data_IF_919660849194
#
_entry.id   IF_919660849194
#
_cell.length_a   1.000
_cell.length_b   1.000
_cell.length_c   1.000
_cell.angle_alpha   90.00
_cell.angle_beta   90.00
_cell.angle_gamma   90.00
#
_symmetry.space_group_name_H-M   'P 1'
#
loop_
_entity.id
_entity.type
_entity.pdbx_description
1 polymer ?
#
# COMPACT_ATOMS: atom_id res chain seq x y z
N UNK A 1 35.01 -51.37 28.97
CA UNK A 1 35.20 -50.21 29.17
C UNK A 1 34.99 -49.27 27.65
N UNK A 2 33.83 -48.79 27.70
CA UNK A 2 33.28 -47.85 26.28
C UNK A 2 33.20 -46.51 27.00
N UNK A 3 34.03 -45.65 26.03
CA UNK A 3 34.36 -44.05 26.59
C UNK A 3 33.26 -43.62 25.22
N UNK A 4 32.35 -43.19 26.14
CA UNK A 4 31.04 -41.87 24.98
C UNK A 4 31.78 -40.52 24.98
N UNK A 5 31.90 -40.51 23.74
CA UNK A 5 32.42 -38.86 23.66
C UNK A 5 30.86 -38.08 23.95
N UNK A 6 30.55 -37.20 24.61
CA UNK A 6 29.67 -36.32 24.58
C UNK A 6 29.80 -35.39 23.83
N UNK A 7 29.84 -34.63 22.55
CA UNK A 7 29.82 -33.84 21.27
C UNK A 7 28.62 -32.80 22.08
N UNK A 8 29.12 -31.83 23.12
CA UNK A 8 28.10 -30.53 23.54
C UNK A 8 27.91 -29.36 22.22
N UNK A 9 27.31 -29.43 21.39
CA UNK A 9 26.64 -28.85 20.72
C UNK A 9 26.53 -27.20 21.58
N UNK A 10 27.71 -26.25 21.56
CA UNK A 10 27.63 -25.24 21.95
C UNK A 10 27.04 -24.21 20.70
N UNK A 11 25.66 -24.32 20.65
CA UNK A 11 24.90 -23.35 19.76
C UNK A 11 25.07 -21.99 20.80
N UNK A 12 26.31 -21.09 19.79
CA UNK A 12 26.06 -19.07 20.70
C UNK A 12 25.18 -18.73 20.36
N UNK A 13 24.70 -18.75 21.99
CA UNK A 13 22.90 -18.22 22.57
C UNK A 13 23.25 -16.30 22.49
N UNK A 14 24.20 -16.22 21.61
CA UNK A 14 24.56 -14.27 21.79
C UNK A 14 24.00 -13.40 20.48
N UNK A 15 22.90 -14.18 19.60
CA UNK A 15 22.48 -13.13 18.38
C UNK A 15 20.71 -12.81 18.72
N UNK A 16 19.82 -13.24 19.59
CA UNK A 16 18.33 -13.30 19.81
C UNK A 16 18.27 -11.76 21.18
N UNK A 17 19.01 -11.00 20.96
CA UNK A 17 18.68 -9.66 21.37
C UNK A 17 17.81 -8.87 20.69
N UNK A 18 16.21 -9.28 20.82
CA UNK A 18 15.33 -8.66 19.80
C UNK A 18 15.41 -7.39 19.96
N UNK A 19 15.67 -6.56 19.01
CA UNK A 19 15.94 -5.12 19.37
C UNK A 19 14.61 -4.95 19.45
N UNK A 20 14.55 -4.24 21.10
CA UNK A 20 13.37 -4.00 21.55
C UNK A 20 12.43 -2.18 20.65
N UNK A 21 13.37 -1.91 19.76
CA UNK A 21 13.08 0.01 19.11
C UNK A 21 13.64 -0.21 17.58
N UNK A 22 13.07 -0.45 16.99
CA UNK A 22 13.47 -0.18 15.65
C UNK A 22 13.48 1.32 14.85
N UNK A 23 14.25 1.50 14.52
CA UNK A 23 14.95 2.75 13.93
C UNK A 23 13.98 3.05 12.46
N UNK A 24 13.33 4.10 12.42
CA UNK A 24 12.85 4.39 11.00
C UNK A 24 13.60 5.56 10.16
N UNK A 25 13.58 5.08 9.19
CA UNK A 25 14.17 6.77 8.13
C UNK A 25 12.83 6.81 7.03
N UNK A 26 12.82 7.92 6.99
CA UNK A 26 11.90 8.67 5.78
C UNK A 26 12.88 9.13 4.77
N UNK A 27 12.37 8.49 3.50
CA UNK A 27 12.15 9.49 2.03
C UNK A 27 11.49 10.37 1.49
N UNK A 28 11.98 11.45 2.13
CA UNK A 28 11.10 12.32 1.23
C UNK A 28 9.93 13.37 2.86
N UNK A 29 9.87 14.28 2.45
CA UNK A 29 9.39 15.43 3.33
C UNK A 29 7.66 15.99 3.00
N UNK A 30 7.37 15.02 2.11
CA UNK A 30 5.44 15.18 1.30
C UNK A 30 4.96 15.37 2.64
N UNK A 31 3.59 15.57 2.27
CA UNK A 31 2.18 15.43 2.73
C UNK A 31 2.37 13.72 3.90
N UNK A 32 2.49 12.91 3.35
CA UNK A 32 2.28 11.55 3.68
C UNK A 32 3.62 11.19 4.84
N UNK A 33 5.22 12.26 4.86
CA UNK A 33 6.27 11.74 5.23
C UNK A 33 5.74 13.05 6.80
N UNK A 34 5.34 13.77 6.43
CA UNK A 34 4.71 14.93 7.90
C UNK A 34 3.42 14.00 8.52
N UNK A 35 2.49 13.04 8.10
CA UNK A 35 1.42 12.07 8.84
C UNK A 35 2.21 11.33 9.42
N UNK A 36 3.20 10.38 8.96
CA UNK A 36 3.91 9.43 9.34
C UNK A 36 4.64 9.91 10.60
N UNK A 37 5.39 11.11 10.61
CA UNK A 37 6.33 11.23 11.81
C UNK A 37 5.19 11.43 12.88
N UNK A 38 3.95 12.26 12.61
CA UNK A 38 2.83 12.43 13.84
C UNK A 38 2.19 11.27 14.47
N UNK A 39 2.04 9.78 13.62
CA UNK A 39 1.80 8.55 13.76
C UNK A 39 3.20 8.54 14.64
N UNK A 40 4.13 8.80 14.39
CA UNK A 40 5.30 8.14 15.27
C UNK A 40 4.96 8.40 16.79
N UNK A 41 5.26 9.79 17.02
CA UNK A 41 4.74 10.69 18.20
C UNK A 41 3.75 10.46 18.89
N UNK A 42 2.79 9.90 18.28
CA UNK A 42 1.92 9.18 19.02
C UNK A 42 1.97 7.78 19.91
N UNK A 43 2.51 6.88 18.92
CA UNK A 43 3.50 5.94 19.70
C UNK A 43 4.52 6.28 20.37
N UNK A 44 4.91 7.48 20.84
CA UNK A 44 5.79 7.84 21.71
C UNK A 44 7.28 7.66 21.25
N UNK A 45 7.35 7.72 19.58
CA UNK A 45 8.46 7.42 19.36
C UNK A 45 9.21 8.55 18.19
N UNK A 46 10.31 8.76 18.25
CA UNK A 46 10.64 9.74 17.22
C UNK A 46 11.31 9.01 15.79
N UNK A 47 10.97 9.44 14.64
CA UNK A 47 11.47 8.95 13.29
C UNK A 47 13.26 9.76 13.28
N UNK A 48 14.13 8.43 13.18
CA UNK A 48 15.20 8.24 13.33
C UNK A 48 16.16 9.44 12.61
N UNK A 49 15.78 9.07 11.23
CA UNK A 49 16.45 10.16 9.61
C UNK A 49 15.40 10.33 8.80
N UNK A 50 16.08 11.32 8.42
CA UNK A 50 15.03 11.97 7.06
C UNK A 50 16.04 12.41 5.81
N UNK A 51 15.59 11.55 4.61
CA UNK A 51 16.22 12.08 3.39
C UNK A 51 15.44 12.69 2.17
N UNK A 52 15.87 13.65 1.77
CA UNK A 52 15.02 14.19 0.06
C UNK A 52 16.47 14.83 -0.91
N UNK A 53 15.33 15.17 -1.84
CA UNK A 53 16.10 15.41 -3.03
C UNK A 53 16.93 17.02 -2.87
N UNK A 54 15.97 17.30 -1.88
CA UNK A 54 16.02 19.24 -1.49
C UNK A 54 16.58 19.06 -0.17
N UNK A 55 18.31 18.92 0.34
CA UNK A 55 18.36 19.25 1.59
C UNK A 55 17.67 20.00 2.63
N UNK A 56 17.56 21.30 2.25
CA UNK A 56 17.10 22.50 3.00
C UNK A 56 15.87 22.15 3.20
N UNK A 57 14.54 21.45 2.70
CA UNK A 57 13.51 20.71 3.43
C UNK A 57 13.94 19.51 4.15
N UNK A 58 14.67 18.43 3.74
CA UNK A 58 14.80 17.47 5.35
C UNK A 58 15.10 18.67 6.33
N UNK A 59 16.33 19.11 6.38
CA UNK A 59 16.38 19.56 7.77
C UNK A 59 15.29 20.93 8.69
N UNK A 60 14.53 21.39 7.27
CA UNK A 60 13.43 21.98 8.62
C UNK A 60 11.96 20.83 8.35
N UNK A 61 12.29 20.00 8.23
CA UNK A 61 12.01 18.11 8.68
C UNK A 61 12.14 17.95 10.03
N UNK A 62 13.13 17.96 10.06
CA UNK A 62 14.28 17.99 10.92
C UNK A 62 14.07 18.18 12.32
N UNK A 63 13.57 19.85 12.15
CA UNK A 63 13.95 20.19 13.53
C UNK A 63 12.53 20.52 13.70
N UNK A 64 11.14 20.19 12.67
CA UNK A 64 10.00 20.23 13.00
C UNK A 64 9.67 18.89 13.93
N UNK A 65 10.16 17.88 13.70
CA UNK A 65 9.75 16.39 13.95
C UNK A 65 11.01 16.27 15.07
N UNK A 66 11.98 16.75 15.52
CA UNK A 66 12.72 16.37 16.22
C UNK A 66 13.76 15.41 15.72
N UNK A 67 13.91 15.39 14.34
CA UNK A 67 14.44 13.77 13.84
C UNK A 67 16.07 14.01 13.94
N UNK A 68 16.61 12.68 14.54
CA UNK A 68 18.07 12.84 14.63
C UNK A 68 19.02 13.22 13.83
N UNK A 69 18.97 12.54 12.93
CA UNK A 69 20.07 12.62 11.16
C UNK A 69 19.03 12.61 9.96
N UNK A 70 19.81 13.65 9.32
CA UNK A 70 19.56 14.22 8.29
C UNK A 70 20.66 13.80 7.06
N UNK A 71 20.30 13.07 6.11
CA UNK A 71 21.13 13.09 5.01
C UNK A 71 21.82 14.07 3.95
N UNK A 72 22.81 14.88 4.05
CA UNK A 72 23.01 15.20 2.53
C UNK A 72 22.95 14.86 1.20
N UNK A 73 23.34 13.50 1.27
CA UNK A 73 22.99 12.44 0.27
C UNK A 73 22.07 11.17 0.32
N UNK A 74 21.08 11.02 -0.19
CA UNK A 74 20.15 10.46 0.12
C UNK A 74 20.80 8.69 -0.14
N UNK A 75 21.81 8.70 -0.68
CA UNK A 75 22.75 7.18 -0.73
C UNK A 75 23.33 6.73 0.89
N UNK A 76 23.27 7.94 1.55
CA UNK A 76 23.99 7.79 2.92
C UNK A 76 22.95 6.65 3.94
N UNK A 77 21.67 7.15 3.41
CA UNK A 77 20.44 6.64 4.45
C UNK A 77 20.55 4.91 4.04
N UNK A 78 20.89 4.61 2.90
CA UNK A 78 21.03 3.19 2.51
C UNK A 78 21.75 2.56 3.42
N UNK A 79 22.79 2.89 4.05
CA UNK A 79 24.36 2.36 4.14
C UNK A 79 24.42 2.83 5.60
N UNK A 80 23.50 3.46 6.11
CA UNK A 80 24.24 3.67 7.69
C UNK A 80 22.66 2.39 8.90
N UNK A 81 23.54 1.22 9.09
CA UNK A 81 23.86 0.59 9.70
C UNK A 81 22.64 0.50 11.23
N UNK A 82 22.32 1.82 11.45
CA UNK A 82 21.38 2.55 12.74
C UNK A 82 20.00 2.42 11.77
N UNK A 83 19.82 2.43 10.71
CA UNK A 83 18.14 2.43 10.22
C UNK A 83 17.87 1.21 10.05
N UNK A 84 16.84 0.81 10.73
CA UNK A 84 16.45 -0.52 10.20
C UNK A 84 15.13 -0.80 9.11
N UNK A 85 14.15 0.26 9.16
CA UNK A 85 13.20 0.26 8.07
C UNK A 85 13.36 2.26 7.40
N UNK A 86 13.19 1.18 5.67
CA UNK A 86 13.10 2.83 5.18
C UNK A 86 11.63 3.33 4.82
N UNK A 87 10.92 4.05 4.52
CA UNK A 87 9.57 4.80 4.51
C UNK A 87 9.90 5.58 3.20
N UNK A 88 9.53 5.25 2.23
CA UNK A 88 9.83 5.61 0.94
C UNK A 88 8.32 6.48 0.76
N UNK A 89 8.70 7.73 0.61
CA UNK A 89 7.48 8.50 0.17
C UNK A 89 7.39 9.38 -0.97
N UNK A 90 8.65 9.40 -2.00
CA UNK A 90 8.90 10.19 -2.67
C UNK A 90 7.86 9.53 -4.55
N UNK A 91 8.24 10.44 -4.89
CA UNK A 91 7.18 10.50 -6.52
C UNK A 91 7.27 8.68 -7.17
N UNK A 92 6.30 8.34 -7.88
CA UNK A 92 5.98 6.76 -7.96
C UNK A 92 7.16 6.02 -8.91
N UNK A 93 7.79 6.97 -9.58
CA UNK A 93 8.81 6.40 -10.71
C UNK A 93 9.86 6.63 -10.13
N UNK A 94 9.90 7.10 -9.08
CA UNK A 94 11.33 6.52 -8.23
C UNK A 94 11.52 5.57 -7.72
N UNK A 95 10.29 4.62 -7.10
CA UNK A 95 10.46 4.02 -6.05
C UNK A 95 11.24 2.51 -6.37
N UNK A 96 11.17 2.33 -7.74
CA UNK A 96 11.77 0.80 -7.69
C UNK A 96 13.01 0.79 -8.08
N UNK A 97 13.86 2.43 -8.23
CA UNK A 97 15.60 2.52 -7.91
C UNK A 97 15.68 2.76 -6.77
N UNK A 98 14.87 3.55 -5.46
CA UNK A 98 15.36 3.13 -4.10
C UNK A 98 14.97 1.76 -3.00
N UNK A 99 13.76 1.62 -3.45
CA UNK A 99 13.90 -0.26 -3.35
C UNK A 99 15.18 -1.08 -3.98
N UNK A 100 15.40 -1.14 -4.53
CA UNK A 100 16.73 -1.96 -5.34
C UNK A 100 17.73 -1.18 -4.50
N UNK A 101 18.02 0.04 -3.95
CA UNK A 101 19.28 0.28 -3.31
C UNK A 101 18.94 0.06 -2.05
N UNK A 102 17.58 -0.08 -1.36
CA UNK A 102 17.54 -0.25 0.20
C UNK A 102 17.76 -1.54 0.43
N UNK A 103 16.96 -2.55 -0.39
CA UNK A 103 16.85 -3.81 -0.56
C UNK A 103 18.52 -4.51 -0.30
N UNK A 104 19.05 -3.80 -1.51
CA UNK A 104 21.22 -4.20 -1.90
C UNK A 104 21.66 -4.20 -0.19
N UNK A 105 21.62 -3.06 0.29
CA UNK A 105 21.59 -2.56 2.17
C UNK A 105 20.97 -3.22 3.19
N UNK A 106 20.61 -4.34 3.12
CA UNK A 106 19.82 -5.11 4.17
C UNK A 106 18.62 -4.15 4.93
N UNK A 107 18.17 -3.24 3.98
CA UNK A 107 17.21 -2.43 4.83
C UNK A 107 15.14 -3.21 4.86
N UNK A 108 14.66 -2.73 5.44
CA UNK A 108 13.54 -3.49 5.33
C UNK A 108 12.71 -2.39 4.74
N UNK A 109 11.60 -2.51 4.24
CA UNK A 109 10.93 -1.20 3.29
C UNK A 109 9.21 -1.19 3.30
N UNK A 110 9.12 0.11 3.50
CA UNK A 110 7.68 0.44 3.79
C UNK A 110 7.52 1.67 2.55
N UNK A 111 7.00 1.11 1.38
CA UNK A 111 6.75 1.86 0.24
C UNK A 111 5.00 2.18 -0.12
N UNK A 112 5.16 3.47 -0.29
CA UNK A 112 4.04 4.18 -0.57
C UNK A 112 3.49 3.62 -1.75
N UNK A 113 1.67 3.99 -1.65
CA UNK A 113 1.17 3.37 -2.90
C UNK A 113 0.88 4.54 -4.49
N UNK A 114 1.11 3.56 -5.05
CA UNK A 114 1.18 2.63 -5.85
C UNK A 114 2.84 2.63 -5.40
N UNK A 115 2.83 1.04 -5.42
CA UNK A 115 4.40 0.50 -4.65
C UNK A 115 5.47 0.54 -5.86
N UNK A 116 4.95 0.12 -7.13
CA UNK A 116 5.69 0.21 -8.43
C UNK A 116 5.29 1.17 -9.19
N UNK A 117 5.72 0.78 -10.88
CA UNK A 117 4.86 1.19 -11.60
C UNK A 117 4.37 0.20 -12.59
N UNK A 118 4.67 -1.16 -12.54
CA UNK A 118 4.52 -2.44 -13.17
C UNK A 118 4.63 -3.55 -12.19
N UNK A 119 4.20 -4.74 -12.68
CA UNK A 119 4.16 -5.74 -11.88
C UNK A 119 6.04 -6.31 -11.96
N UNK A 120 6.67 -6.20 -13.25
CA UNK A 120 7.86 -6.79 -13.32
C UNK A 120 9.16 -6.04 -12.15
N UNK A 121 8.23 -4.18 -11.81
CA UNK A 121 9.33 -3.93 -11.25
C UNK A 121 8.91 -4.35 -9.70
N UNK A 122 7.39 -5.00 -9.27
CA UNK A 122 6.94 -5.10 -8.25
C UNK A 122 7.73 -6.88 -8.38
N UNK A 123 7.67 -7.53 -8.90
CA UNK A 123 8.17 -8.98 -8.86
C UNK A 123 9.82 -8.97 -8.57
N UNK A 124 10.34 -7.95 -9.29
CA UNK A 124 11.74 -7.99 -9.31
C UNK A 124 12.07 -8.08 -7.29
N UNK A 125 11.59 -6.64 -6.94
CA UNK A 125 11.51 -6.65 -5.48
C UNK A 125 10.96 -7.32 -4.48
N UNK A 126 10.14 -7.87 -4.51
CA UNK A 126 9.55 -9.06 -4.05
C UNK A 126 10.50 -10.48 -3.84
N UNK A 127 11.44 -10.73 -5.07
CA UNK A 127 12.30 -12.10 -5.09
C UNK A 127 13.16 -11.40 -4.42
N UNK A 128 14.19 -9.76 -4.68
CA UNK A 128 15.07 -9.51 -4.00
C UNK A 128 15.11 -9.66 -2.56
N UNK A 129 14.04 -8.78 -2.38
CA UNK A 129 13.21 -8.81 -0.63
C UNK A 129 13.54 -10.20 -0.08
N UNK A 130 12.71 -11.19 -0.48
CA UNK A 130 12.91 -12.66 -0.59
C UNK A 130 14.06 -13.36 -0.44
N UNK A 131 15.05 -13.42 -1.10
CA UNK A 131 17.01 -13.42 -1.14
C UNK A 131 17.33 -12.87 0.28
N UNK A 132 17.08 -11.31 0.35
CA UNK A 132 17.98 -11.01 1.70
C UNK A 132 17.34 -11.20 2.74
N UNK A 133 15.86 -12.29 2.74
CA UNK A 133 15.05 -12.66 4.34
C UNK A 133 14.49 -10.73 4.42
N UNK A 134 14.28 -9.92 3.83
CA UNK A 134 13.95 -8.37 3.94
C UNK A 134 12.12 -8.36 3.90
N UNK A 135 11.51 -7.62 5.07
CA UNK A 135 10.76 -7.41 4.84
C UNK A 135 9.92 -6.20 3.81
N UNK A 136 8.92 -6.21 2.59
CA UNK A 136 8.96 -5.70 1.87
C UNK A 136 7.51 -4.96 2.06
N UNK A 137 6.78 -3.93 2.12
CA UNK A 137 5.58 -3.80 2.31
C UNK A 137 4.77 -2.73 1.46
N UNK A 138 3.55 -2.63 0.70
CA UNK A 138 2.87 -1.40 0.29
C UNK A 138 2.40 -0.59 1.55
N UNK A 139 2.64 0.46 1.51
CA UNK A 139 2.13 1.74 2.21
C UNK A 139 0.20 1.85 1.82
N UNK A 140 -0.14 0.82 1.99
CA UNK A 140 -1.81 0.91 1.32
C UNK A 140 -2.86 0.90 2.37
N UNK A 141 -3.51 1.63 3.27
CA UNK A 141 -4.18 2.06 4.46
C UNK A 141 -5.21 1.33 4.78
N UNK A 142 -5.66 0.82 3.35
CA UNK A 142 -7.19 -0.64 3.64
C UNK A 142 -6.49 -1.67 4.39
N UNK A 143 -5.31 -2.00 3.90
CA UNK A 143 -4.88 -3.11 4.91
C UNK A 143 -4.68 -3.02 6.33
N UNK A 144 -4.42 -1.83 6.76
CA UNK A 144 -4.19 -1.38 8.04
C UNK A 144 -5.55 -1.18 8.76
N UNK A 145 -6.61 -0.26 8.33
CA UNK A 145 -7.66 -0.47 9.04
C UNK A 145 -8.38 -1.07 9.56
N UNK A 146 -8.58 -1.02 10.87
CA UNK A 146 -9.41 -2.23 11.90
C UNK A 146 -10.98 -2.44 11.66
N UNK A 147 -11.27 -1.06 10.63
CA UNK A 147 -13.03 -1.90 10.14
C UNK A 147 -13.00 -2.99 9.08
N UNK A 148 -11.78 -3.10 8.10
CA UNK A 148 -11.65 -3.87 7.35
C UNK A 148 -11.19 -5.41 7.37
N UNK A 149 -10.31 -5.58 8.36
CA UNK A 149 -10.44 -6.62 8.95
C UNK A 149 -11.77 -7.17 9.90
N UNK A 150 -12.23 -6.37 10.66
CA UNK A 150 -14.00 -6.92 10.48
C UNK A 150 -14.70 -7.22 9.74
N UNK A 151 -14.86 -6.36 8.67
CA UNK A 151 -15.89 -6.70 7.25
C UNK A 151 -15.26 -7.72 6.61
N UNK A 152 -14.19 -8.36 6.64
CA UNK A 152 -13.75 -9.60 5.62
C UNK A 152 -13.96 -10.79 7.10
N UNK A 153 -13.90 -10.76 8.31
CA UNK A 153 -14.43 -11.63 9.03
C UNK A 153 -16.16 -11.92 9.10
N UNK A 154 -16.86 -10.64 8.88
CA UNK A 154 -17.90 -10.33 8.61
C UNK A 154 -18.70 -11.40 7.23
N UNK A 155 -18.10 -10.98 6.19
CA UNK A 155 -18.14 -11.76 4.69
C UNK A 155 -17.79 -13.52 5.51
N UNK A 156 -16.16 -13.38 5.66
CA UNK A 156 -15.99 -15.05 5.76
C UNK A 156 -16.99 -15.70 6.97
N UNK A 157 -17.80 -14.94 8.11
CA UNK A 157 -18.50 -15.89 8.64
C UNK A 157 -19.58 -16.00 7.51
N UNK A 158 -20.05 -15.93 6.52
CA UNK A 158 -20.73 -16.47 5.92
C UNK A 158 -22.56 -15.84 5.90
N UNK A 159 -22.94 -15.10 7.09
CA UNK A 159 -23.54 -14.35 7.42
C UNK A 159 -24.71 -13.59 6.53
N UNK A 160 -24.12 -12.76 5.94
CA UNK A 160 -24.26 -12.33 4.66
C UNK A 160 -24.38 -12.69 3.28
N UNK A 161 -24.30 -14.39 3.33
CA UNK A 161 -23.68 -15.63 2.17
C UNK A 161 -22.74 -14.83 1.90
N UNK A 162 -22.48 -15.71 0.26
CA UNK A 162 -21.64 -15.25 -0.93
C UNK A 162 -21.80 -13.85 -1.52
N UNK A 163 -20.47 -13.09 -1.66
CA UNK A 163 -20.16 -11.66 -2.38
C UNK A 163 -20.47 -12.25 -3.81
N UNK A 164 -21.70 -11.50 -4.37
CA UNK A 164 -21.65 -11.12 -5.69
C UNK A 164 -20.85 -10.54 -6.68
N UNK A 165 -21.31 -9.03 -6.09
CA UNK A 165 -21.09 -8.28 -7.05
C UNK A 165 -20.04 -6.99 -6.05
N UNK A 166 -19.30 -6.28 -6.57
CA UNK A 166 -18.56 -5.16 -5.97
C UNK A 166 -18.75 -4.06 -6.99
N UNK A 167 -19.27 -2.95 -6.47
CA UNK A 167 -19.15 -1.05 -7.21
C UNK A 167 -18.09 -0.33 -6.58
N UNK A 168 -17.48 0.10 -7.05
CA UNK A 168 -16.53 0.87 -7.00
C UNK A 168 -16.65 2.40 -7.66
N UNK A 169 -16.46 3.68 -6.75
CA UNK A 169 -16.57 5.01 -7.03
C UNK A 169 -15.03 5.68 -6.68
N UNK A 170 -14.09 6.31 -7.64
CA UNK A 170 -13.65 7.63 -6.97
C UNK A 170 -13.38 8.24 -7.50
N UNK A 171 -13.94 9.54 -7.78
CA UNK A 171 -13.71 10.95 -8.45
C UNK A 171 -13.05 11.75 -7.85
N UNK A 172 -11.95 12.29 -8.05
CA UNK A 172 -11.49 13.34 -7.19
C UNK A 172 -10.87 14.41 -8.15
N UNK A 173 -11.61 15.59 -8.11
CA UNK A 173 -11.57 16.52 -8.84
C UNK A 173 -10.59 17.37 -8.83
N UNK A 174 -9.44 17.56 -9.97
CA UNK A 174 -8.03 18.20 -9.71
C UNK A 174 -7.74 18.83 -10.87
N UNK A 175 -6.88 20.29 -10.43
CA UNK A 175 -7.24 21.48 -11.39
C UNK A 175 -6.47 20.45 -12.51
N UNK A 176 -6.54 21.18 -13.71
CA UNK A 176 -6.61 20.69 -15.12
C UNK A 176 -5.31 20.94 -15.26
N UNK A 177 -3.88 20.97 -15.13
CA UNK A 177 -2.83 21.37 -15.03
C UNK A 177 -1.96 19.92 -14.99
N UNK A 178 -1.96 20.20 -16.40
CA UNK A 178 -0.49 19.21 -17.09
C UNK A 178 0.86 18.98 -16.25
N UNK A 179 1.34 20.13 -15.67
CA UNK A 179 2.72 20.11 -15.48
C UNK A 179 2.38 19.47 -13.54
N UNK A 180 1.14 19.53 -13.06
CA UNK A 180 1.26 18.78 -11.68
C UNK A 180 1.63 17.29 -12.21
N UNK A 181 1.46 16.67 -11.00
CA UNK A 181 1.60 15.04 -10.93
C UNK A 181 0.58 14.55 -11.19
N UNK A 182 -0.52 14.99 -10.73
CA UNK A 182 -1.65 13.73 -11.51
C UNK A 182 -1.84 13.89 -12.55
N UNK A 183 -1.37 14.30 -13.60
CA UNK A 183 -1.60 14.40 -15.49
C UNK A 183 -0.25 14.07 -16.00
N UNK A 184 0.79 14.78 -15.09
CA UNK A 184 2.34 14.65 -15.94
C UNK A 184 3.27 13.21 -16.13
N UNK A 185 2.96 12.51 -17.48
CA UNK A 185 3.36 11.43 -17.32
C UNK A 185 4.91 10.78 -16.73
N UNK A 186 6.09 12.71 -17.14
CA UNK A 186 7.03 11.54 -16.26
C UNK A 186 7.10 11.90 -14.51
N UNK A 187 5.88 12.05 -14.00
CA UNK A 187 5.73 12.15 -12.40
C UNK A 187 5.07 10.96 -12.16
N UNK A 188 4.64 10.10 -13.27
CA UNK A 188 3.67 8.93 -13.13
C UNK A 188 2.35 9.09 -12.72
N UNK A 189 1.81 10.17 -13.52
CA UNK A 189 0.35 10.59 -12.97
C UNK A 189 -0.60 9.80 -13.97
N UNK A 190 -1.93 9.66 -13.56
CA UNK A 190 -3.18 9.43 -14.12
C UNK A 190 -3.90 8.91 -12.90
N UNK A 191 -5.50 8.30 -13.28
CA UNK A 191 -5.86 7.93 -12.12
C UNK A 191 -5.79 6.28 -11.61
N UNK A 192 -5.28 5.16 -12.05
CA UNK A 192 -5.10 4.01 -12.67
C UNK A 192 -3.96 3.71 -10.72
N UNK A 193 -2.44 4.82 -11.02
CA UNK A 193 -1.92 4.79 -9.73
C UNK A 193 -2.28 5.34 -8.67
N UNK A 194 -2.79 6.81 -9.02
CA UNK A 194 -2.99 7.84 -8.01
C UNK A 194 -4.55 6.76 -7.06
N UNK A 195 -5.68 6.49 -7.56
CA UNK A 195 -6.73 6.53 -7.00
C UNK A 195 -7.49 4.63 -7.58
N UNK A 196 -7.26 4.48 -8.83
CA UNK A 196 -7.31 3.28 -8.82
C UNK A 196 -6.98 2.02 -8.14
N UNK A 197 -5.83 2.19 -7.48
CA UNK A 197 -4.65 1.69 -7.09
C UNK A 197 -5.66 0.90 -5.43
N UNK A 198 -6.61 1.75 -4.88
CA UNK A 198 -7.62 1.99 -3.87
C UNK A 198 -8.66 1.17 -4.03
N UNK A 199 -9.10 1.20 -5.36
CA UNK A 199 -10.61 0.63 -5.58
C UNK A 199 -10.29 -0.62 -5.94
N UNK A 200 -9.12 -1.37 -6.73
CA UNK A 200 -8.74 -2.20 -7.08
C UNK A 200 -8.73 -3.16 -5.75
N UNK A 201 -7.83 -2.56 -4.64
CA UNK A 201 -7.56 -3.35 -3.59
C UNK A 201 -8.82 -3.71 -2.51
N UNK A 202 -9.82 -2.95 -2.78
CA UNK A 202 -10.85 -3.37 -2.07
C UNK A 202 -11.78 -4.34 -3.16
N UNK A 203 -11.58 -4.48 -3.97
CA UNK A 203 -11.91 -5.26 -4.79
C UNK A 203 -11.54 -6.83 -4.69
N UNK A 204 -10.06 -6.60 -4.73
CA UNK A 204 -9.31 -8.13 -4.37
C UNK A 204 -9.61 -8.62 -3.19
N UNK A 205 -9.94 -8.06 -2.35
CA UNK A 205 -9.90 -7.66 -0.75
C UNK A 205 -10.94 -8.68 -0.33
N UNK A 206 -12.10 -8.29 -1.20
CA UNK A 206 -13.68 -9.08 -1.14
C UNK A 206 -13.63 -10.11 -2.16
N UNK A 207 -13.02 -9.95 -3.15
CA UNK A 207 -13.10 -11.33 -3.72
C UNK A 207 -12.55 -12.73 -3.19
N UNK A 208 -12.98 -13.77 -3.99
CA UNK A 208 -12.04 -15.01 -3.07
C UNK A 208 -10.75 -15.49 -4.28
N UNK A 209 -11.18 -14.89 -5.52
CA UNK A 209 -9.66 -15.45 -5.78
C UNK A 209 -9.73 -13.50 -7.09
N UNK A 210 -8.35 -13.87 -7.71
CA UNK A 210 -8.20 -13.13 -8.42
C UNK A 210 -8.93 -12.76 -9.77
N UNK A 211 -9.12 -11.80 -9.92
CA UNK A 211 -10.04 -11.61 -11.25
C UNK A 211 -9.03 -11.99 -12.77
N UNK A 212 -9.85 -12.25 -13.48
CA UNK A 212 -8.90 -13.05 -15.02
C UNK A 212 -9.65 -12.89 -15.91
N UNK A 213 -10.87 -12.64 -16.23
CA UNK A 213 -11.48 -11.47 -17.04
C UNK A 213 -11.49 -9.96 -16.84
N UNK A 214 -11.21 -8.93 -17.42
CA UNK A 214 -11.10 -7.60 -17.45
C UNK A 214 -11.50 -7.01 -18.55
N UNK A 215 -12.16 -6.24 -18.51
CA UNK A 215 -12.75 -5.11 -19.55
C UNK A 215 -12.61 -3.63 -19.70
N UNK A 216 -12.16 -2.90 -20.12
CA UNK A 216 -12.06 -1.41 -19.64
C UNK A 216 -12.49 -0.33 -21.01
N UNK A 217 -12.92 0.73 -20.58
CA UNK A 217 -13.08 1.67 -21.48
C UNK A 217 -12.39 2.98 -20.61
N UNK A 218 -10.82 3.57 -21.47
CA UNK A 218 -10.49 4.86 -20.82
C UNK A 218 -10.72 6.32 -21.52
N UNK A 219 -10.15 7.02 -21.12
CA UNK A 219 -10.12 8.57 -21.44
C UNK A 219 -8.55 9.14 -21.33
N UNK A 220 -7.71 9.52 -21.94
CA UNK A 220 -6.56 9.92 -22.22
C UNK A 220 -6.90 11.34 -21.72
N UNK A 221 -6.11 11.67 -20.77
CA UNK A 221 -5.38 13.27 -20.64
C UNK A 221 -4.90 14.06 -21.66
N UNK A 222 -4.94 15.43 -21.99
CA UNK A 222 -3.56 16.10 -22.78
C UNK A 222 -2.23 15.29 -23.19
N UNK A 223 -1.28 14.88 -21.48
CA UNK A 223 -0.66 14.17 -21.76
C UNK A 223 -0.46 12.79 -22.06
N UNK A 224 -1.52 12.07 -21.99
CA UNK A 224 -1.05 10.98 -22.35
C UNK A 224 -1.85 9.74 -21.13
N UNK A 225 -1.75 10.49 -19.71
CA UNK A 225 -2.03 9.75 -18.86
C UNK A 225 -3.36 9.64 -18.59
N UNK A 226 -3.66 8.36 -17.79
CA UNK A 226 -5.28 8.09 -17.83
C UNK A 226 -6.25 8.93 -16.71
N UNK A 227 -7.26 10.07 -17.52
CA UNK A 227 -8.01 10.90 -16.74
C UNK A 227 -8.94 10.05 -16.13
N UNK A 228 -9.89 8.60 -16.49
CA UNK A 228 -10.62 8.43 -15.99
C UNK A 228 -10.76 7.43 -17.08
N UNK A 229 -11.14 6.25 -16.55
CA UNK A 229 -11.75 5.23 -16.64
C UNK A 229 -12.68 4.47 -15.99
N UNK A 230 -13.36 3.55 -16.60
CA UNK A 230 -14.13 2.34 -16.30
C UNK A 230 -13.96 0.79 -16.59
N UNK A 231 -13.97 0.15 -15.53
CA UNK A 231 -13.68 -1.37 -15.41
C UNK A 231 -14.26 -2.28 -15.07
N UNK A 232 -14.85 -3.43 -15.78
CA UNK A 232 -14.89 -4.49 -15.15
C UNK A 232 -14.84 -5.66 -15.25
N UNK A 233 -14.86 -6.36 -14.26
CA UNK A 233 -14.02 -7.40 -13.59
C UNK A 233 -14.80 -8.63 -13.55
N UNK A 234 -14.23 -10.34 -13.43
CA UNK A 234 -14.68 -11.13 -13.06
C UNK A 234 -13.49 -12.21 -12.52
N UNK A 235 -14.34 -13.02 -11.49
CA UNK A 235 -13.41 -13.96 -10.99
C UNK A 235 -13.78 -15.88 -11.84
N UNK A 236 -12.67 -16.65 -11.31
CA UNK A 236 -13.40 -17.82 -11.66
C UNK A 236 -14.49 -17.89 -10.79
N UNK A 237 -14.46 -17.59 -10.11
CA UNK A 237 -16.36 -18.12 -9.24
C UNK A 237 -17.13 -17.57 -9.47
N UNK A 238 -17.30 -16.93 -10.37
CA UNK A 238 -18.11 -15.85 -10.82
C UNK A 238 -18.70 -14.89 -10.33
N UNK A 239 -17.87 -14.23 -9.43
CA UNK A 239 -18.23 -12.83 -9.05
C UNK A 239 -17.41 -12.00 -9.60
N UNK A 240 -18.54 -10.25 -9.75
CA UNK A 240 -18.00 -9.19 -10.30
C UNK A 240 -17.80 -8.53 -10.04
N UNK A 241 -17.04 -7.16 -10.44
CA UNK A 241 -17.15 -6.10 -9.95
C UNK A 241 -16.70 -4.87 -10.98
N UNK A 242 -17.44 -3.70 -10.77
CA UNK A 242 -17.48 -1.83 -11.27
C UNK A 242 -16.41 -1.38 -10.78
N UNK A 243 -15.70 -0.96 -11.63
CA UNK A 243 -14.89 0.46 -11.16
C UNK A 243 -14.77 1.38 -11.98
N UNK A 244 -15.28 2.86 -11.51
CA UNK A 244 -15.46 3.93 -12.38
C UNK A 244 -14.35 5.10 -11.83
N UNK A 245 -13.51 5.32 -11.99
CA UNK A 245 -12.37 6.16 -11.91
C UNK A 245 -12.40 7.81 -12.56
N UNK A 246 -12.30 8.92 -12.01
CA UNK A 246 -11.95 10.09 -12.69
C UNK A 246 -11.00 11.19 -11.77
N UNK A 247 -10.30 11.32 -12.59
CA UNK A 247 -8.96 12.47 -12.17
C UNK A 247 -9.48 13.95 -12.46
N UNK A 248 -10.83 14.33 -13.01
CA UNK A 248 -11.07 15.61 -13.30
C UNK A 248 -12.81 15.47 -13.49
N UNK A 249 -13.36 14.88 -12.76
CA UNK A 249 -14.86 14.81 -11.82
C UNK A 249 -15.40 14.23 -10.81
N UNK A 250 -15.72 15.01 -10.38
CA UNK A 250 -16.00 14.29 -8.47
C UNK A 250 -17.20 13.41 -8.63
N UNK A 251 -16.77 12.41 -7.67
CA UNK A 251 -17.42 11.31 -7.73
C UNK A 251 -17.25 10.77 -5.83
N UNK A 252 -18.79 10.28 -5.35
CA UNK A 252 -18.16 9.62 -4.29
C UNK A 252 -17.01 9.10 -4.13
N UNK A 253 -16.41 8.89 -2.42
CA UNK A 253 -15.36 7.80 -2.95
C UNK A 253 -16.25 6.37 -2.24
N UNK A 254 -16.72 5.63 -2.92
CA UNK A 254 -17.93 4.71 -2.87
C UNK A 254 -17.66 3.01 -2.50
N UNK A 255 -17.56 2.15 -1.58
CA UNK A 255 -17.39 0.92 -2.03
C UNK A 255 -18.55 -0.04 -2.01
N UNK A 256 -19.24 -0.90 -2.57
CA UNK A 256 -20.65 -1.55 -2.16
C UNK A 256 -20.35 -2.90 -3.15
N UNK A 257 -20.37 -3.55 -1.70
CA UNK A 257 -20.01 -5.18 -1.40
C UNK A 257 -21.36 -5.78 -1.39
N UNK A 258 -22.19 -6.51 -2.45
CA UNK A 258 -23.07 -6.91 -2.45
C UNK A 258 -23.12 -8.23 -2.35
N UNK A 259 -23.94 -9.43 -1.12
CA UNK A 259 -24.22 -10.42 -0.94
C UNK A 259 -25.45 -11.03 -1.28
N UNK A 260 -25.21 -12.37 -1.05
CA UNK A 260 -26.55 -13.03 -1.34
C UNK A 260 -27.98 -12.36 0.14
N UNK A 261 -27.85 -12.24 0.79
CA UNK A 261 -28.34 -12.06 2.07
C UNK A 261 -28.34 -9.99 2.17
N UNK A 262 -27.63 -9.51 1.78
CA UNK A 262 -27.37 -8.11 1.58
C UNK A 262 -26.02 -7.90 1.42
N UNK A 263 -25.90 -6.42 1.93
CA UNK A 263 -24.70 -5.71 1.39
C UNK A 263 -23.85 -4.82 2.32
N UNK A 264 -22.84 -4.36 1.96
CA UNK A 264 -22.06 -3.43 2.55
C UNK A 264 -21.69 -2.33 1.84
N UNK A 265 -21.74 -0.94 2.81
CA UNK A 265 -21.42 0.34 1.92
C UNK A 265 -20.66 0.76 3.05
N UNK A 266 -19.35 1.44 2.02
CA UNK A 266 -18.28 2.16 2.62
C UNK A 266 -17.83 2.99 1.93
N UNK A 267 -18.09 4.15 2.88
CA UNK A 267 -18.04 6.01 2.35
C UNK A 267 -16.74 5.73 2.82
N UNK A 268 -16.09 7.33 2.07
CA UNK A 268 -14.53 7.69 1.40
C UNK A 268 -13.94 6.18 2.09
N UNK A 269 -13.87 5.45 1.34
CA UNK A 269 -13.13 3.97 1.95
C UNK A 269 -11.60 3.80 2.04
N UNK A 270 -10.87 4.85 1.23
CA UNK A 270 -9.33 4.87 1.53
C UNK A 270 -8.88 4.78 3.41
N UNK A 271 -9.70 5.24 3.47
CA UNK A 271 -9.35 5.18 5.06
C UNK A 271 -10.61 5.37 6.00
N UNK A 272 -11.43 4.16 5.72
CA UNK A 272 -12.65 4.35 6.36
C UNK A 272 -12.47 4.22 7.90
N UNK A 273 -13.24 4.41 8.67
CA UNK A 273 -13.51 3.79 9.96
C UNK A 273 -14.95 3.38 10.58
N UNK A 274 -15.86 3.72 9.34
CA UNK A 274 -17.00 3.27 9.59
C UNK A 274 -18.22 2.55 8.24
N UNK A 275 -18.56 1.82 8.36
CA UNK A 275 -19.23 0.91 7.00
C UNK A 275 -21.25 0.64 7.70
N UNK A 276 -22.07 0.69 6.80
CA UNK A 276 -23.51 0.03 7.21
C UNK A 276 -23.62 -1.28 6.06
N UNK A 277 -23.91 -1.85 6.97
CA UNK A 277 -24.91 -3.42 6.50
C UNK A 277 -25.88 -3.14 6.20
N UNK A 278 -26.39 -3.53 5.45
CA UNK A 278 -28.22 -3.47 4.88
C UNK A 278 -28.99 -5.10 4.72
N UNK A 279 -29.20 -5.33 5.34
CA UNK A 279 -29.64 -6.81 5.26
C UNK A 279 -31.15 -6.70 4.45
N UNK A 280 -31.11 -7.90 2.90
CA UNK A 280 -31.73 -8.20 2.01
C UNK A 280 -33.36 -8.34 2.05
N UNK A 281 -33.45 -8.94 3.29
CA UNK A 281 -35.12 -8.89 3.30
C UNK A 281 -35.68 -7.84 4.11
N UNK A 282 -35.21 -7.51 5.15
CA UNK A 282 -35.95 -6.60 5.95
C UNK A 282 -35.20 -5.25 5.40
N UNK A 283 -34.66 -4.94 4.71
CA UNK A 283 -33.51 -3.29 5.12
C UNK A 283 -33.33 -2.28 6.13
N UNK A 284 -33.17 -3.49 7.37
CA UNK A 284 -32.13 -3.06 7.97
C UNK A 284 -31.21 -2.91 8.15
N UNK A 285 -30.75 -1.44 8.14
CA UNK A 285 -29.58 -0.76 8.59
C UNK A 285 -28.74 -1.03 9.43
N UNK A 286 -27.43 -1.39 9.62
CA UNK A 286 -26.68 -1.66 11.20
C UNK A 286 -25.44 -0.90 10.51
N UNK A 287 -25.10 -0.01 11.69
CA UNK A 287 -23.50 0.64 11.39
C UNK A 287 -22.44 0.11 12.17
N UNK A 288 -21.32 0.01 11.58
CA UNK A 288 -20.28 -1.24 11.95
C UNK A 288 -18.84 0.34 12.09
N UNK A 289 -18.22 0.57 13.02
CA UNK A 289 -17.95 1.36 13.55
C UNK A 289 -16.36 0.76 14.46
N UNK A 290 -15.21 1.09 13.70
CA UNK A 290 -13.96 0.23 14.17
C UNK A 290 -12.35 0.82 13.83
N UNK A 291 -11.59 1.35 14.56
CA UNK A 291 -10.81 2.46 14.68
C UNK A 291 -10.70 3.75 14.39
N UNK A 292 -9.70 4.41 13.63
CA UNK A 292 -10.26 6.09 13.92
C UNK A 292 -9.34 6.09 12.42
N UNK A 293 -10.22 7.13 11.58
CA UNK A 293 -9.07 7.53 10.16
C UNK A 293 -8.04 8.01 10.51
N UNK A 294 -8.15 9.05 11.32
CA UNK A 294 -6.27 9.85 11.68
C UNK A 294 -5.69 8.98 12.48
N UNK A 295 -5.96 7.59 12.72
CA UNK A 295 -4.57 6.99 13.00
C UNK A 295 -4.20 5.84 11.78
N UNK A 296 -5.13 6.03 10.56
CA UNK A 296 -4.60 5.20 9.60
C UNK A 296 -3.04 5.05 9.28
N UNK A 297 -1.93 5.71 9.44
CA UNK A 297 -0.88 5.73 9.45
C UNK A 297 -0.63 4.59 10.34
N UNK A 298 -0.73 5.49 11.96
CA UNK A 298 -0.58 4.02 12.98
C UNK A 298 -0.27 2.56 12.73
N UNK A 299 -1.61 2.85 12.34
CA UNK A 299 -1.78 1.01 12.41
C UNK A 299 -0.91 0.67 11.04
N UNK A 300 -0.30 1.17 10.24
CA UNK A 300 0.28 0.74 9.05
C UNK A 300 1.48 0.69 9.73
N UNK A 301 2.15 1.35 10.74
CA UNK A 301 3.70 1.31 11.38
C UNK A 301 3.28 -0.09 11.98
N UNK A 302 2.74 0.38 13.00
CA UNK A 302 2.12 -1.16 13.95
C UNK A 302 2.17 -2.48 13.23
N UNK A 303 1.93 -2.56 12.05
CA UNK A 303 1.74 -3.63 11.59
C UNK A 303 2.90 -4.07 10.61
N UNK A 304 3.28 -2.98 10.05
CA UNK A 304 5.41 -3.30 9.54
C UNK A 304 5.85 -3.56 10.92
N UNK A 305 5.91 -2.80 11.63
CA UNK A 305 7.18 -3.03 13.33
C UNK A 305 7.20 -4.41 13.91
N UNK A 306 5.33 -5.00 13.86
CA UNK A 306 5.04 -6.17 14.02
C UNK A 306 5.66 -7.29 13.22
N UNK A 307 5.64 -7.26 11.66
CA UNK A 307 6.08 -8.10 11.04
C UNK A 307 7.67 -8.29 11.08
N UNK A 308 8.32 -7.25 10.96
CA UNK A 308 9.92 -6.96 10.94
C UNK A 308 10.36 -7.89 12.40
N UNK A 309 9.64 -7.84 13.27
CA UNK A 309 9.94 -7.98 15.09
C UNK A 309 9.36 -9.33 14.87
N UNK A 310 8.80 -10.25 14.42
CA UNK A 310 8.07 -11.11 14.58
C UNK A 310 8.10 -12.37 13.36
N UNK A 311 8.47 -11.66 11.89
CA UNK A 311 8.61 -12.54 11.01
C UNK A 311 7.08 -12.55 10.75
N UNK A 312 6.09 -12.73 11.01
CA UNK A 312 4.84 -12.67 10.65
C UNK A 312 4.40 -11.64 9.96
N UNK A 313 4.14 -12.07 8.60
CA UNK A 313 3.87 -10.88 7.73
C UNK A 313 2.32 -10.73 6.74
N UNK A 314 1.59 -11.62 7.61
CA UNK A 314 0.02 -11.66 7.56
C UNK A 314 -0.73 -10.64 6.88
N UNK A 315 -0.41 -9.72 7.96
CA UNK A 315 -1.15 -8.56 8.17
C UNK A 315 -0.18 -7.39 7.26
N UNK A 316 0.46 -7.40 5.89
CA UNK A 316 1.14 -6.81 5.09
C UNK A 316 0.43 -6.93 4.11
N UNK A 317 -0.42 -7.85 3.63
CA UNK A 317 -1.50 -8.68 2.28
C UNK A 317 -0.47 -8.05 0.61
N UNK A 318 0.85 -7.94 1.37
CA UNK A 318 1.85 -8.65 -0.18
C UNK A 318 1.55 -8.84 -1.42
N UNK A 319 0.66 -10.10 -1.22
CA UNK A 319 0.33 -10.89 -2.06
C UNK A 319 -1.04 -9.94 -2.98
N UNK A 320 -2.04 -9.58 -2.36
CA UNK A 320 -2.78 -8.47 -2.69
C UNK A 320 -2.17 -7.26 -3.29
N UNK A 321 -1.36 -6.56 -3.17
CA UNK A 321 -0.77 -5.82 -3.56
C UNK A 321 -0.16 -6.20 -5.10
N UNK A 322 0.22 -7.60 -5.05
CA UNK A 322 1.21 -7.93 -6.32
C UNK A 322 -0.25 -8.26 -7.38
N UNK A 323 -1.56 -8.71 -7.13
CA UNK A 323 -2.53 -8.93 -7.75
C UNK A 323 -3.13 -7.88 -8.54
N UNK A 324 -2.69 -6.62 -7.29
CA UNK A 324 -3.83 -5.16 -7.64
C UNK A 324 -2.66 -4.76 -9.09
N UNK A 325 -1.33 -4.99 -8.88
CA UNK A 325 -0.32 -4.13 -9.55
C UNK A 325 -0.22 -5.25 -11.15
N UNK A 326 -0.64 -6.85 -10.76
CA UNK A 326 -0.54 -7.32 -11.86
C UNK A 326 -1.97 -6.79 -13.09
N UNK A 327 -3.09 -6.41 -12.18
CA UNK A 327 -4.70 -6.04 -12.90
C UNK A 327 -4.06 -4.32 -13.19
N UNK A 328 -3.48 -3.58 -12.94
CA UNK A 328 -3.10 -1.98 -13.36
C UNK A 328 -2.00 -2.45 -14.50
N UNK A 329 -1.26 -2.99 -14.72
CA UNK A 329 0.22 -3.09 -15.20
C UNK A 329 -0.43 -4.10 -16.79
N UNK A 330 -1.73 -5.11 -16.76
CA UNK A 330 -2.83 -5.42 -17.72
C UNK A 330 -3.49 -4.47 -18.24
N UNK A 331 -3.93 -3.42 -17.65
CA UNK A 331 -4.94 -2.41 -18.13
C UNK A 331 -3.81 -1.18 -19.19
N UNK A 332 -3.15 -1.25 -18.37
CA UNK A 332 -2.04 -0.19 -19.61
C UNK A 332 -1.57 -0.79 -20.26
N UNK A 333 -1.09 -1.87 -20.40
CA UNK A 333 -0.65 -2.30 -21.61
C UNK A 333 -2.34 -2.27 -22.19
N UNK A 334 -2.98 -2.88 -22.59
CA UNK A 334 -4.17 -2.92 -23.28
C UNK A 334 -4.72 -1.74 -23.55
N UNK A 335 -4.26 -0.58 -23.10
CA UNK A 335 -4.63 1.13 -23.26
C UNK A 335 -3.13 1.69 -23.80
N UNK A 336 -2.22 0.64 -24.08
CA UNK A 336 -0.97 1.00 -24.50
C UNK A 336 -0.69 2.32 -24.12
N UNK A 337 -0.60 2.70 -22.79
CA UNK A 337 -0.20 3.43 -21.87
C UNK A 337 0.99 3.36 -21.19
N UNK A 338 2.45 3.58 -21.42
CA UNK A 338 3.38 3.62 -20.91
C UNK A 338 3.94 4.63 -20.42
N UNK A 339 4.41 4.88 -19.13
CA UNK A 339 5.23 5.97 -18.75
C UNK A 339 6.72 6.02 -19.46
N UNK A 340 7.34 7.02 -19.51
CA UNK A 340 8.67 7.77 -20.38
C UNK A 340 9.55 6.36 -19.55
N UNK A 341 10.14 6.37 -18.40
CA UNK A 341 11.09 5.42 -17.75
C UNK A 341 10.60 3.65 -17.17
N UNK A 342 9.19 3.99 -17.73
CA UNK A 342 9.21 2.00 -17.59
C UNK A 342 9.54 0.69 -18.61
N UNK A 343 9.92 0.01 -18.14
CA UNK A 343 10.46 -1.09 -18.61
C UNK A 343 9.07 -2.34 -18.34
N UNK A 344 8.53 -2.61 -19.58
CA UNK A 344 7.67 -4.01 -19.45
C UNK A 344 8.28 -5.38 -19.47
N UNK A 345 9.22 -5.21 -20.43
CA UNK A 345 9.80 -6.30 -20.79
C UNK A 345 11.08 -7.24 -20.07
#
# INVERSE_FOLDING_TARGET
MKIYILFIFFIHREDLIMKERLNWAVLGTGVIANQMAQALQKMGKTLYAVGNRTYEKAVAFAEKYGVQKVYSEIDEMFTDENVDIIYITSPHNTHYAFMKKALLHGKHLFVEKSIALNSRELDEMIALAREKNLILAEAMTIWHMPIYKKLWETVKSGSLGKVQMITMNFGSFKEYNMNNRFFNMNLAGGAMLDIGVYALSIVRSFMDEKPDEILSQWKPSPTGSDEQATILLKNPSGQMATVALSMHSKQPKRAMISCEKGYIEIMEYPRADKAVIVDAETGEKTEISCGDTSDALLYEMEDMEHAVLTRDTSGLYLNYTKDVMDIMTYLRKEWNMKYPDENWD
#
